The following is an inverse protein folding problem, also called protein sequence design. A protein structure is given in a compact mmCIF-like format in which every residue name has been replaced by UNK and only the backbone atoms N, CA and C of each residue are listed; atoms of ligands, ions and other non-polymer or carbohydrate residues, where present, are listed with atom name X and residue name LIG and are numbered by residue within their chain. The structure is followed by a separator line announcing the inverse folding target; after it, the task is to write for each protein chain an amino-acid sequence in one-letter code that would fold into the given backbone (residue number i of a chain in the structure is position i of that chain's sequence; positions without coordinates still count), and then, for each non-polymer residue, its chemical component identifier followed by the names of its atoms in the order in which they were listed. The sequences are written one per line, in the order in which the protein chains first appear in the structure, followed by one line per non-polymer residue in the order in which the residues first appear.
data_IF_163075681811
#
_entry.id   IF_163075681811
#
_cell.length_a   1.000
_cell.length_b   1.000
_cell.length_c   1.000
_cell.angle_alpha   90.00
_cell.angle_beta   90.00
_cell.angle_gamma   90.00
#
_symmetry.space_group_name_H-M   'P 1'
#
loop_
_entity.id
_entity.type
_entity.pdbx_description
1 polymer ?
#
# COMPACT_ATOMS: atom_id res chain seq x y z
N UNK A 1 11.97 -5.29 -13.34
CA UNK A 1 11.05 -4.17 -13.13
C UNK A 1 11.93 -3.09 -12.68
N UNK A 2 11.28 -1.91 -12.61
CA UNK A 2 11.58 -0.47 -11.63
C UNK A 2 10.54 -0.24 -10.55
N UNK A 3 11.23 0.95 -10.00
CA UNK A 3 10.38 0.92 -8.66
C UNK A 3 10.26 2.40 -8.87
N UNK A 4 9.73 3.67 -8.50
CA UNK A 4 9.38 4.67 -7.61
C UNK A 4 8.56 4.95 -6.99
N UNK A 5 9.10 5.64 -5.52
CA UNK A 5 8.02 5.33 -4.61
C UNK A 5 7.83 7.29 -4.05
N UNK A 6 7.68 7.85 -3.40
CA UNK A 6 7.17 9.31 -2.97
C UNK A 6 6.82 9.39 -1.67
N UNK A 7 6.97 10.22 -1.11
CA UNK A 7 5.91 10.38 0.35
C UNK A 7 6.14 11.47 0.89
N UNK A 8 4.99 12.09 0.98
CA UNK A 8 5.04 13.94 1.41
C UNK A 8 4.01 13.83 2.29
N UNK A 9 4.10 15.20 3.20
CA UNK A 9 3.39 15.67 4.41
C UNK A 9 1.83 16.04 4.06
N UNK A 10 1.79 16.44 2.65
CA UNK A 10 1.06 17.12 2.55
C UNK A 10 0.80 18.99 3.04
N UNK A 11 -0.42 19.42 2.47
CA UNK A 11 -0.86 20.55 2.94
C UNK A 11 -1.36 20.96 4.09
N UNK A 12 -1.95 20.15 4.79
CA UNK A 12 -2.66 20.36 6.05
C UNK A 12 -2.06 19.44 7.46
N UNK A 13 -1.26 18.76 7.33
CA UNK A 13 -0.54 18.14 8.74
C UNK A 13 0.87 18.40 8.99
N UNK A 14 1.04 18.44 10.12
CA UNK A 14 2.05 19.04 11.06
C UNK A 14 3.20 17.52 10.98
N UNK A 15 3.13 16.46 10.48
CA UNK A 15 3.95 15.32 10.58
C UNK A 15 3.48 14.20 9.68
N UNK A 16 3.99 13.74 8.92
CA UNK A 16 4.41 13.07 7.99
C UNK A 16 4.05 11.38 9.32
N UNK A 17 3.11 10.81 9.10
CA UNK A 17 2.71 9.39 10.10
C UNK A 17 2.33 8.30 8.68
N UNK A 18 2.46 8.43 7.54
CA UNK A 18 2.91 7.38 6.58
C UNK A 18 4.12 6.78 6.47
N UNK A 19 4.44 5.80 6.01
CA UNK A 19 5.72 5.46 5.77
C UNK A 19 5.87 3.99 4.52
N UNK A 20 6.73 3.81 3.82
CA UNK A 20 6.89 2.86 3.17
C UNK A 20 8.04 2.49 2.65
N UNK A 21 8.07 1.50 2.54
CA UNK A 21 9.52 0.66 1.31
C UNK A 21 9.81 -0.50 0.63
N UNK A 22 10.02 0.12 -0.67
CA UNK A 22 9.81 -0.95 -1.88
C UNK A 22 11.60 -1.55 -2.13
N UNK A 23 11.80 -2.80 -2.49
CA UNK A 23 12.72 -3.23 -3.41
C UNK A 23 12.88 -4.24 -4.41
N UNK A 24 13.17 -4.04 -5.35
CA UNK A 24 13.68 -5.11 -6.75
C UNK A 24 14.26 -6.25 -5.83
N UNK A 25 13.75 -7.33 -6.21
CA UNK A 25 14.36 -8.81 -6.16
C UNK A 25 15.20 -9.51 -7.36
N UNK A 26 15.85 -10.31 -6.82
CA UNK A 26 16.52 -11.28 -7.97
C UNK A 26 15.49 -11.85 -8.61
N UNK A 27 15.77 -12.46 -9.87
CA UNK A 27 14.50 -13.10 -10.88
C UNK A 27 13.50 -12.19 -11.51
N UNK A 28 13.68 -10.69 -11.44
CA UNK A 28 12.38 -10.24 -12.19
C UNK A 28 11.46 -9.87 -11.15
N UNK A 29 11.60 -9.73 -9.84
CA UNK A 29 10.24 -9.77 -8.64
C UNK A 29 10.74 -8.54 -8.30
N UNK A 30 9.86 -8.38 -7.56
CA UNK A 30 9.94 -6.78 -6.67
C UNK A 30 8.65 -6.87 -5.35
N UNK A 31 8.61 -6.31 -4.65
CA UNK A 31 7.89 -5.93 -3.14
C UNK A 31 7.35 -4.68 -3.03
N UNK A 32 6.90 -4.36 -2.29
CA UNK A 32 6.64 -3.16 -1.36
C UNK A 32 5.30 -2.91 -0.37
N UNK A 33 5.61 -2.16 0.40
CA UNK A 33 4.76 -1.64 1.54
C UNK A 33 4.17 -0.53 1.51
N UNK A 34 2.87 0.21 2.12
CA UNK A 34 2.60 1.27 2.22
C UNK A 34 1.85 0.92 3.52
N UNK A 35 1.96 1.85 4.25
CA UNK A 35 1.48 1.99 5.92
C UNK A 35 1.29 3.48 6.22
N UNK A 36 -0.40 3.92 6.52
CA UNK A 36 -0.66 5.00 7.03
C UNK A 36 -0.89 4.73 8.50
N UNK A 37 0.10 5.94 9.10
CA UNK A 37 -0.09 5.12 10.74
C UNK A 37 -1.07 6.33 11.19
N UNK A 38 -1.64 5.57 12.54
CA UNK A 38 -2.87 6.43 13.43
C UNK A 38 -2.53 6.15 15.13
N UNK A 39 -2.84 6.90 15.36
CA UNK A 39 -2.97 7.25 17.20
C UNK A 39 -2.30 8.41 17.22
N UNK A 40 -2.65 9.05 18.42
CA UNK A 40 -1.87 10.05 19.64
C UNK A 40 -0.90 10.56 18.09
N UNK A 41 -0.61 11.69 19.50
CA UNK A 41 1.22 12.90 19.09
C UNK A 41 2.31 11.45 19.06
N UNK A 42 2.94 11.25 17.74
CA UNK A 42 3.67 10.34 17.08
C UNK A 42 4.02 8.65 17.27
N UNK A 43 2.13 8.05 17.98
CA UNK A 43 2.23 6.79 17.72
C UNK A 43 1.85 6.50 16.32
N UNK A 44 1.44 6.89 15.54
CA UNK A 44 1.31 6.63 14.15
C UNK A 44 2.12 6.43 13.53
N UNK A 45 3.11 7.70 13.25
CA UNK A 45 4.59 7.56 12.77
C UNK A 45 5.28 6.18 13.18
N UNK A 46 5.17 6.14 14.49
CA UNK A 46 5.83 4.74 15.24
C UNK A 46 5.47 3.44 14.48
N UNK A 47 4.27 3.24 14.40
CA UNK A 47 3.76 1.99 13.89
C UNK A 47 3.84 1.72 12.21
N UNK A 48 4.12 3.04 11.76
CA UNK A 48 4.03 2.74 10.24
C UNK A 48 5.43 2.51 10.04
N UNK A 49 6.64 3.10 10.67
CA UNK A 49 7.94 2.76 10.93
C UNK A 49 8.23 0.97 11.43
N UNK A 50 7.93 1.27 12.44
CA UNK A 50 7.52 -0.39 12.65
C UNK A 50 7.53 -1.44 11.86
N UNK A 51 6.17 -1.10 11.09
CA UNK A 51 5.52 -1.96 10.57
C UNK A 51 6.55 -2.15 8.89
N UNK A 52 6.48 -0.94 8.33
CA UNK A 52 7.77 -1.05 7.20
C UNK A 52 8.81 -1.53 7.41
N UNK A 53 9.81 -1.14 8.70
CA UNK A 53 10.78 -2.06 9.06
C UNK A 53 10.72 -3.31 9.19
N UNK A 54 9.74 -3.57 10.13
CA UNK A 54 9.77 -5.27 10.17
C UNK A 54 9.52 -6.48 8.69
N UNK A 55 8.44 -5.69 7.54
CA UNK A 55 8.42 -6.24 6.49
C UNK A 55 9.63 -6.11 5.49
N UNK A 56 10.21 -5.76 5.81
CA UNK A 56 12.10 -5.44 4.88
C UNK A 56 12.51 -6.02 5.30
N UNK A 57 12.31 -6.57 6.73
CA UNK A 57 13.97 -7.79 7.30
C UNK A 57 13.06 -9.00 7.28
N UNK A 58 12.07 -8.66 6.97
CA UNK A 58 11.34 -10.30 6.90
C UNK A 58 11.18 -10.50 5.37
N UNK A 59 11.32 -9.81 4.18
CA UNK A 59 11.63 -10.16 3.34
C UNK A 59 13.20 -10.24 3.07
N UNK A 60 14.25 -9.42 3.65
CA UNK A 60 15.66 -10.00 3.74
C UNK A 60 16.00 -11.18 3.77
N UNK A 61 15.29 -11.30 5.22
CA UNK A 61 15.96 -13.02 5.67
C UNK A 61 14.71 -14.30 5.43
N UNK A 62 13.77 -13.90 4.62
CA UNK A 62 13.08 -15.31 4.35
C UNK A 62 12.54 -15.73 2.93
N UNK A 63 12.95 -14.54 1.72
CA UNK A 63 12.91 -14.38 0.71
C UNK A 63 13.34 -15.60 -0.31
N UNK A 64 14.72 -15.87 0.46
CA UNK A 64 15.54 -17.45 0.30
C UNK A 64 14.62 -18.91 0.38
N UNK A 65 13.83 -18.32 1.20
CA UNK A 65 12.88 -19.58 1.76
C UNK A 65 11.64 -19.60 0.91
N UNK A 66 11.55 -18.77 -0.32
CA UNK A 66 10.15 -18.88 -0.78
C UNK A 66 10.46 -19.96 -1.81
N UNK A 67 9.46 -20.69 -2.12
CA UNK A 67 9.02 -21.83 -2.56
C UNK A 67 8.32 -21.63 -3.67
N UNK A 68 7.95 -21.91 -4.92
CA UNK A 68 7.08 -21.63 -6.44
C UNK A 68 5.66 -21.68 -5.51
N UNK A 69 4.70 -21.47 -5.45
CA UNK A 69 3.25 -21.76 -5.40
C UNK A 69 3.29 -21.08 -3.48
N UNK A 70 4.72 -20.72 -2.63
CA UNK A 70 4.23 -20.87 -1.70
C UNK A 70 4.30 -19.14 -1.25
N UNK A 71 4.04 -18.36 -2.21
CA UNK A 71 3.81 -16.54 -2.01
C UNK A 71 2.97 -16.33 -0.91
N UNK A 72 1.10 -16.62 -1.13
CA UNK A 72 0.45 -16.56 -0.57
C UNK A 72 0.28 -16.69 1.19
N UNK A 73 1.15 -17.80 1.19
CA UNK A 73 1.58 -18.35 2.46
C UNK A 73 2.63 -17.10 3.36
N UNK A 74 3.68 -17.14 2.15
CA UNK A 74 4.68 -16.03 2.48
C UNK A 74 4.09 -14.77 3.17
N UNK A 75 3.89 -13.92 2.22
CA UNK A 75 3.25 -12.52 2.09
C UNK A 75 2.20 -12.42 3.33
N UNK A 76 0.94 -13.29 4.04
CA UNK A 76 0.37 -13.16 4.81
C UNK A 76 1.37 -13.61 5.90
N UNK A 77 2.02 -14.47 6.20
CA UNK A 77 3.05 -14.44 6.96
C UNK A 77 3.65 -13.27 7.98
N UNK A 78 4.32 -12.71 6.78
CA UNK A 78 4.99 -11.33 7.01
C UNK A 78 4.25 -10.15 7.55
N UNK A 79 2.64 -10.37 7.61
CA UNK A 79 2.14 -9.64 7.34
C UNK A 79 1.39 -9.83 8.92
N UNK A 80 1.40 -11.41 9.40
CA UNK A 80 1.05 -11.43 10.81
C UNK A 80 2.11 -11.01 11.71
N UNK A 81 3.04 -10.91 11.50
CA UNK A 81 4.71 -10.82 12.35
C UNK A 81 4.74 -9.89 12.44
N UNK A 82 4.53 -8.64 11.16
CA UNK A 82 4.13 -7.12 11.34
C UNK A 82 3.36 -6.85 12.48
N UNK A 83 1.86 -7.25 12.27
CA UNK A 83 0.70 -6.97 13.14
C UNK A 83 1.52 -6.91 14.58
N UNK A 84 2.19 -8.28 14.93
CA UNK A 84 2.69 -8.69 16.21
C UNK A 84 3.86 -7.50 16.74
N UNK A 85 4.65 -6.87 16.10
CA UNK A 85 5.76 -6.36 16.39
C UNK A 85 5.11 -5.16 16.65
N UNK A 86 3.64 -4.29 15.87
CA UNK A 86 3.68 -3.14 16.36
C UNK A 86 2.31 -3.09 17.50
N UNK A 87 1.89 -4.48 17.74
CA UNK A 87 0.83 -4.53 18.73
C UNK A 87 1.33 -4.76 19.90
N UNK A 88 2.85 -5.55 19.90
CA UNK A 88 3.43 -5.48 21.40
C UNK A 88 4.32 -4.22 21.50
N UNK A 89 4.31 -3.67 20.42
CA UNK A 89 5.12 -1.75 21.06
C UNK A 89 3.88 -1.30 21.52
N UNK A 90 2.22 -1.33 20.77
CA UNK A 90 1.31 -0.52 21.45
C UNK A 90 0.60 -0.63 22.98
N UNK A 91 1.40 -2.35 23.41
CA UNK A 91 0.66 -2.80 24.58
C UNK A 91 1.66 -2.38 25.94
N UNK A 92 3.24 -2.81 25.28
CA UNK A 92 4.48 -2.15 26.11
C UNK A 92 4.60 -1.01 26.86
N UNK A 93 4.02 -0.74 25.83
CA UNK A 93 4.54 1.16 25.99
C UNK A 93 3.08 2.15 26.17
N UNK A 94 2.86 2.50 27.40
CA UNK A 94 1.24 3.30 27.84
C UNK A 94 1.33 4.71 27.36
N UNK A 95 1.98 5.33 26.75
CA UNK A 95 2.54 6.55 25.52
C UNK A 95 2.53 6.38 24.32
N UNK A 96 2.25 4.71 23.98
CA UNK A 96 1.80 3.98 22.64
C UNK A 96 0.29 3.26 22.05
N UNK A 97 -0.27 3.57 23.50
CA UNK A 97 -1.56 2.49 23.74
C UNK A 97 -2.49 3.59 22.58
N UNK A 98 -2.98 2.32 21.76
CA UNK A 98 -3.94 2.56 20.85
C UNK A 98 -3.45 3.31 19.37
N UNK A 99 -1.52 3.45 19.05
CA UNK A 99 -1.17 3.00 18.27
C UNK A 99 -1.34 2.35 16.96
N UNK A 100 -1.62 2.23 15.90
CA UNK A 100 -1.48 1.55 14.62
C UNK A 100 -1.14 2.06 13.57
N UNK A 101 -1.72 1.36 12.52
CA UNK A 101 -1.51 1.61 11.24
C UNK A 101 -2.09 0.62 9.92
N UNK A 102 -2.39 1.25 9.01
CA UNK A 102 -2.47 0.79 7.80
C UNK A 102 -1.85 -0.69 7.27
N UNK A 103 -1.79 -1.36 6.26
CA UNK A 103 -0.97 -1.80 5.71
C UNK A 103 -1.23 -2.31 4.06
N UNK A 104 -0.57 -2.09 3.05
CA UNK A 104 -1.02 -2.35 2.08
C UNK A 104 0.18 -3.18 1.15
N UNK A 105 0.54 -4.17 1.23
CA UNK A 105 1.74 -4.55 0.16
C UNK A 105 1.55 -5.76 -0.43
N UNK A 106 2.68 -5.15 -1.85
CA UNK A 106 2.74 -6.34 -2.32
C UNK A 106 3.52 -7.14 -3.07
N UNK A 107 3.91 -8.46 -3.53
CA UNK A 107 4.63 -9.11 -4.12
C UNK A 107 4.46 -9.03 -5.41
N UNK A 108 5.18 -8.94 -6.50
CA UNK A 108 5.48 -9.16 -7.88
C UNK A 108 6.49 -9.67 -8.40
N UNK A 109 5.70 -10.84 -9.51
CA UNK A 109 6.67 -11.75 -10.32
C UNK A 109 6.02 -12.80 -10.76
N UNK A 110 6.71 -13.45 -11.81
CA UNK A 110 6.37 -15.06 -12.63
C UNK A 110 4.82 -14.76 -13.15
N UNK A 111 4.67 -13.30 -13.25
CA UNK A 111 3.11 -13.12 -13.97
C UNK A 111 1.72 -12.93 -12.76
N UNK A 112 2.59 -12.50 -11.84
CA UNK A 112 1.59 -12.64 -10.42
C UNK A 112 1.40 -11.35 -9.89
N UNK A 113 0.56 -10.93 -9.40
CA UNK A 113 1.33 -10.23 -8.77
C UNK A 113 0.27 -10.32 -6.82
N UNK A 114 0.67 -10.68 -5.97
CA UNK A 114 0.22 -11.07 -4.84
C UNK A 114 -0.10 -9.80 -3.57
N UNK A 115 -1.20 -9.46 -3.33
CA UNK A 115 -1.53 -8.42 -2.44
C UNK A 115 -2.27 -9.02 -1.16
N UNK A 116 -1.89 -8.38 -0.03
CA UNK A 116 -2.19 -8.29 1.27
C UNK A 116 -2.28 -7.35 2.09
N UNK A 117 -3.52 -7.15 2.39
CA UNK A 117 -3.92 -5.50 3.13
C UNK A 117 -4.83 -5.71 4.33
N UNK A 118 -4.55 -4.48 5.30
CA UNK A 118 -5.50 -4.12 6.39
C UNK A 118 -5.81 -2.33 6.68
N UNK A 119 -6.89 -1.90 6.46
CA UNK A 119 -7.23 -1.05 6.39
C UNK A 119 -8.00 0.27 4.98
N UNK A 120 -7.36 1.04 4.74
CA UNK A 120 -8.16 1.66 3.49
C UNK A 120 -6.93 2.25 2.27
N UNK A 121 -5.73 2.03 2.71
CA UNK A 121 -4.78 2.10 1.59
C UNK A 121 -4.97 0.69 0.84
N UNK A 122 -4.82 1.31 -0.77
CA UNK A 122 -5.11 0.31 -2.28
C UNK A 122 -3.94 0.20 -2.42
N UNK A 123 -4.34 -0.85 -3.09
CA UNK A 123 -3.36 -1.53 -3.95
C UNK A 123 -4.39 -1.37 -5.66
N UNK A 124 -3.96 -0.95 -7.04
CA UNK A 124 -4.55 -0.63 -8.09
C UNK A 124 -3.71 -1.18 -9.05
N UNK A 125 -3.93 -2.06 -9.77
CA UNK A 125 -3.27 -2.45 -11.23
C UNK A 125 -3.54 -1.96 -12.43
N UNK A 126 -2.93 -1.02 -12.90
CA UNK A 126 -2.84 -0.09 -13.98
C UNK A 126 -2.67 -1.53 -15.57
N UNK A 127 -3.51 -1.57 -16.57
CA UNK A 127 -3.38 -2.30 -17.55
C UNK A 127 -4.08 -1.42 -18.63
N UNK A 128 -3.62 -1.65 -19.62
CA UNK A 128 -3.76 -0.92 -21.08
C UNK A 128 -4.65 0.32 -20.96
N UNK A 129 -4.27 1.84 -20.49
CA UNK A 129 -4.96 2.34 -19.69
C UNK A 129 -5.93 2.71 -18.90
N UNK A 130 -6.14 1.10 -18.19
CA UNK A 130 -7.17 1.57 -17.39
C UNK A 130 -6.67 1.05 -16.05
N UNK A 131 -7.33 1.94 -14.92
CA UNK A 131 -6.77 1.74 -13.68
C UNK A 131 -8.06 0.31 -12.76
N UNK A 132 -7.53 -0.76 -12.53
CA UNK A 132 -8.52 -1.64 -11.43
C UNK A 132 -7.87 -1.27 -9.97
N UNK A 133 -8.73 -1.30 -9.23
CA UNK A 133 -8.83 -1.42 -7.86
C UNK A 133 -8.61 -3.09 -7.41
N UNK A 134 -7.87 -3.05 -7.05
CA UNK A 134 -7.15 -4.46 -6.28
C UNK A 134 -7.70 -4.93 -5.16
N UNK A 135 -7.83 -4.06 -4.42
CA UNK A 135 -8.13 -3.87 -2.41
C UNK A 135 -9.68 -3.57 -2.35
N UNK A 136 -9.91 -4.00 -0.93
CA UNK A 136 -11.28 -3.55 -0.98
C UNK A 136 -11.04 -2.61 0.31
N UNK A 137 -11.76 -1.73 0.63
CA UNK A 137 -11.28 -0.66 1.85
C UNK A 137 -11.88 -1.13 3.01
N UNK A 138 -11.18 -1.82 3.98
CA UNK A 138 -11.95 -1.88 5.66
C UNK A 138 -11.93 -0.87 6.28
N UNK A 139 -13.05 -0.17 5.88
CA UNK A 139 -13.67 1.09 6.07
C UNK A 139 -15.27 0.87 6.72
N UNK A 140 -15.86 1.43 7.47
CA UNK A 140 -17.10 1.57 8.07
C UNK A 140 -17.91 2.16 6.54
N UNK A 141 -17.38 3.21 5.68
CA UNK A 141 -17.86 3.25 4.65
C UNK A 141 -18.47 2.32 3.63
N UNK A 142 -17.39 1.39 3.04
CA UNK A 142 -17.49 0.73 2.58
C UNK A 142 -18.20 -0.58 2.73
N UNK A 143 -18.58 -0.91 4.44
CA UNK A 143 -19.36 -1.78 4.77
C UNK A 143 -20.88 -1.40 4.25
N UNK A 144 -21.09 -0.49 4.71
CA UNK A 144 -22.65 0.24 4.40
C UNK A 144 -23.00 0.34 2.46
N UNK A 145 -21.86 0.52 2.34
CA UNK A 145 -22.00 0.00 0.32
C UNK A 145 -21.86 -0.98 -0.02
N UNK A 146 -21.42 -1.86 0.93
CA UNK A 146 -21.47 -3.89 0.51
C UNK A 146 -22.78 -4.02 0.88
N UNK A 147 -24.02 -3.76 1.87
CA UNK A 147 -24.46 -3.94 2.28
C UNK A 147 -26.06 -3.32 1.63
N UNK A 148 -25.73 -2.63 0.58
CA UNK A 148 -26.48 -1.42 -0.61
C UNK A 148 -27.35 -0.20 0.17
N UNK A 149 -26.71 -0.02 1.52
CA UNK A 149 -27.45 0.79 2.28
C UNK A 149 -26.71 2.79 1.90
N UNK A 150 -25.87 2.69 1.40
CA UNK A 150 -25.44 3.89 0.73
C UNK A 150 -24.76 3.68 -0.43
N UNK A 151 -24.41 4.55 -1.57
CA UNK A 151 -24.29 4.51 -2.65
C UNK A 151 -22.34 5.16 -2.69
N UNK A 152 -21.58 4.54 -3.69
CA UNK A 152 -20.06 5.10 -3.59
C UNK A 152 -20.23 6.39 -3.48
N UNK A 153 -20.87 6.92 -4.30
CA UNK A 153 -20.72 8.79 -4.04
C UNK A 153 -20.90 9.23 -2.88
N UNK A 154 -22.41 8.43 -2.18
CA UNK A 154 -22.48 8.95 -0.94
C UNK A 154 -21.23 8.78 0.29
N UNK A 155 -20.66 7.46 0.09
CA UNK A 155 -19.85 7.00 0.85
C UNK A 155 -18.26 7.88 0.52
N UNK A 156 -17.90 8.52 -0.38
CA UNK A 156 -17.24 9.27 -0.44
C UNK A 156 -17.36 10.98 0.49
N UNK A 157 -18.64 11.20 0.51
CA UNK A 157 -19.01 12.61 1.27
C UNK A 157 -19.37 12.32 2.76
N UNK A 158 -19.05 11.13 2.90
CA UNK A 158 -19.87 10.80 4.57
C UNK A 158 -19.04 11.31 5.78
N UNK A 159 -19.56 11.77 6.52
CA UNK A 159 -18.70 12.01 7.67
C UNK A 159 -18.05 11.14 8.02
N UNK A 160 -18.20 10.21 8.53
CA UNK A 160 -17.19 8.92 8.88
C UNK A 160 -16.67 8.24 7.87
N UNK A 161 -16.22 8.63 6.55
CA UNK A 161 -15.46 7.93 5.34
C UNK A 161 -14.12 7.97 5.98
N UNK A 162 -13.23 8.36 7.08
CA UNK A 162 -12.12 7.92 7.50
C UNK A 162 -11.97 6.92 8.63
N UNK A 163 -13.46 6.54 9.00
CA UNK A 163 -13.59 5.11 10.12
C UNK A 163 -12.98 3.88 9.17
N UNK A 164 -11.78 3.84 9.86
CA UNK A 164 -11.35 2.06 8.94
C UNK A 164 -11.46 1.37 10.25
N UNK A 165 -12.16 -0.16 9.85
CA UNK A 165 -12.45 -1.14 10.51
C UNK A 165 -11.31 -2.52 10.66
N UNK A 166 -10.05 -2.53 10.42
CA UNK A 166 -9.05 -3.31 10.88
C UNK A 166 -7.99 -2.00 10.62
N UNK A 167 -6.80 -2.44 11.28
CA UNK A 167 -5.50 -2.25 11.28
C UNK A 167 -4.33 -2.87 12.15
N UNK A 168 -3.02 -2.70 11.30
CA UNK A 168 -1.94 -3.14 11.63
C UNK A 168 -1.66 -2.91 13.68
N UNK A 169 -1.29 -3.79 14.20
CA UNK A 169 -1.38 -3.07 15.79
C UNK A 169 -2.30 -3.18 16.64
N UNK A 170 -3.74 -2.91 16.45
CA UNK A 170 -4.90 -2.16 16.87
C UNK A 170 -5.50 -3.60 17.99
N UNK A 171 -4.73 -4.98 17.27
CA UNK A 171 -5.31 -6.27 17.73
C UNK A 171 -4.04 -7.49 17.80
N UNK A 172 -4.02 -8.24 18.90
CA UNK A 172 -2.86 -9.25 19.26
C UNK A 172 -3.39 -10.11 17.69
N UNK A 173 -4.35 -10.64 17.35
CA UNK A 173 -4.77 -11.02 15.51
C UNK A 173 -5.25 -10.47 14.99
N UNK A 174 -4.79 -10.26 13.77
CA UNK A 174 -5.24 -9.57 12.62
C UNK A 174 -6.02 -10.62 11.67
N UNK A 175 -6.83 -10.14 11.00
CA UNK A 175 -7.61 -10.97 9.60
C UNK A 175 -7.26 -10.29 8.36
N UNK A 176 -5.95 -9.71 7.74
CA UNK A 176 -5.84 -8.98 6.33
C UNK A 176 -6.66 -10.04 5.64
N UNK A 177 -7.08 -9.08 4.87
CA UNK A 177 -7.38 -9.19 3.39
C UNK A 177 -6.20 -9.97 2.14
N UNK A 178 -6.24 -10.41 1.32
CA UNK A 178 -5.34 -11.36 0.38
C UNK A 178 -6.29 -11.33 -0.81
N UNK A 179 -5.56 -10.69 -2.03
CA UNK A 179 -5.75 -10.65 -3.25
C UNK A 179 -4.73 -11.43 -4.17
N UNK A 180 -5.23 -11.86 -5.44
CA UNK A 180 -4.22 -12.10 -6.59
C UNK A 180 -4.73 -11.88 -7.28
N UNK A 181 -4.16 -11.06 -8.37
CA UNK A 181 -4.22 -11.03 -9.80
C UNK A 181 -3.12 -10.99 -10.94
N UNK A 182 -3.34 -11.57 -12.43
CA UNK A 182 -2.55 -11.87 -13.40
C UNK A 182 -1.80 -10.17 -13.35
N UNK A 183 -0.71 -10.45 -13.63
CA UNK A 183 0.10 -9.22 -14.47
C UNK A 183 0.92 -9.28 -15.26
N UNK A 184 1.06 -8.50 -16.59
CA UNK A 184 1.68 -8.77 -17.79
C UNK A 184 2.92 -7.55 -17.95
N UNK A 185 3.23 -8.24 -18.66
CA UNK A 185 4.25 -6.50 -19.18
C UNK A 185 4.07 -5.20 -20.12
N UNK A 186 4.58 -4.18 -19.04
CA UNK A 186 3.93 -2.88 -19.33
C UNK A 186 2.90 -2.33 -18.24
N UNK A 187 2.57 -3.83 -17.12
CA UNK A 187 1.33 -3.08 -16.08
C UNK A 187 2.07 -2.04 -15.40
N UNK A 188 1.85 -1.69 -14.61
CA UNK A 188 1.92 -0.85 -13.43
C UNK A 188 1.11 -1.06 -11.68
N UNK A 189 1.63 -2.02 -10.76
CA UNK A 189 1.32 -1.85 -9.74
C UNK A 189 1.52 -0.34 -9.00
N UNK A 190 0.50 -0.04 -8.16
CA UNK A 190 0.16 1.23 -7.73
C UNK A 190 -0.50 0.56 -6.17
N UNK A 191 0.51 1.02 -5.23
CA UNK A 191 0.37 1.19 -3.69
C UNK A 191 0.27 2.64 -3.36
N UNK A 192 -0.97 2.70 -2.67
CA UNK A 192 -1.00 4.15 -2.07
C UNK A 192 -2.01 4.48 -0.61
N UNK A 193 -1.24 5.43 -0.16
CA UNK A 193 -2.12 5.65 1.22
C UNK A 193 -3.52 6.67 0.70
N UNK A 194 -4.54 6.93 1.86
CA UNK A 194 -5.97 7.23 1.28
C UNK A 194 -5.33 9.24 1.10
N UNK A 195 -4.45 9.99 1.56
CA UNK A 195 -3.86 10.78 0.72
C UNK A 195 -4.11 11.15 -0.45
N UNK A 196 -3.25 9.83 -1.11
CA UNK A 196 -3.69 9.96 -3.00
C UNK A 196 -4.85 9.48 -3.57
N UNK A 197 -5.86 8.67 -3.06
CA UNK A 197 -6.85 8.03 -3.26
C UNK A 197 -8.13 8.39 -2.72
N UNK A 198 -8.39 9.26 -2.37
CA UNK A 198 -8.75 10.45 -1.47
C UNK A 198 -8.76 12.14 -2.29
N UNK A 199 -7.90 12.20 -2.51
CA UNK A 199 -7.34 13.40 -3.66
C UNK A 199 -7.65 13.44 -4.94
N UNK A 200 -7.88 12.16 -6.02
CA UNK A 200 -7.41 11.80 -6.83
C UNK A 200 -8.32 10.50 -7.34
N UNK A 201 -9.30 10.33 -8.35
CA UNK A 201 -10.09 9.58 -8.92
C UNK A 201 -9.31 8.66 -10.00
N UNK A 202 -9.70 7.21 -9.80
CA UNK A 202 -8.51 5.98 -10.39
C UNK A 202 -8.86 6.70 -12.00
N UNK A 203 -9.64 7.50 -12.84
CA UNK A 203 -9.08 7.74 -14.48
C UNK A 203 -7.81 8.79 -14.30
N UNK A 204 -8.28 10.04 -12.71
CA UNK A 204 -6.94 10.83 -13.28
C UNK A 204 -5.61 10.34 -12.96
N UNK A 205 -5.53 9.11 -11.69
CA UNK A 205 -4.50 8.51 -11.62
C UNK A 205 -3.88 7.56 -12.96
N UNK A 206 -5.01 6.93 -13.32
CA UNK A 206 -4.71 6.63 -15.29
C UNK A 206 -3.73 6.88 -15.81
N UNK A 207 -4.54 8.41 -16.32
CA UNK A 207 -4.13 9.51 -16.91
C UNK A 207 -2.04 9.71 -17.12
N UNK A 208 -2.33 10.07 -15.23
CA UNK A 208 -1.17 10.50 -15.07
C UNK A 208 -0.02 9.41 -15.49
N UNK A 209 -0.49 8.07 -14.98
CA UNK A 209 0.50 7.40 -15.51
C UNK A 209 1.04 6.55 -16.38
N UNK A 210 -0.16 6.91 -17.40
CA UNK A 210 -0.04 6.31 -19.19
C UNK A 210 0.67 7.67 -19.68
N UNK A 211 1.04 8.59 -19.59
CA UNK A 211 1.45 9.66 -20.02
C UNK A 211 2.86 10.32 -19.40
N UNK A 212 3.86 9.37 -18.64
CA UNK A 212 4.81 9.80 -18.29
C UNK A 212 5.85 8.43 -18.01
N UNK A 213 6.78 8.81 -18.02
CA UNK A 213 8.28 7.91 -17.35
C UNK A 213 7.72 7.40 -15.91
N UNK A 214 7.96 6.63 -15.31
CA UNK A 214 7.57 5.98 -13.98
C UNK A 214 7.86 7.18 -12.64
N UNK A 215 9.24 7.57 -12.46
CA UNK A 215 9.68 8.52 -11.82
C UNK A 215 8.77 10.23 -11.82
N UNK A 216 7.94 10.57 -13.06
CA UNK A 216 7.31 11.69 -13.36
C UNK A 216 6.19 11.45 -13.24
N UNK A 217 5.67 10.12 -12.86
CA UNK A 217 4.44 9.48 -12.80
C UNK A 217 4.17 9.65 -11.28
N UNK A 218 4.97 9.50 -10.15
CA UNK A 218 4.82 9.32 -9.23
C UNK A 218 5.02 11.03 -8.66
N UNK A 219 5.48 12.16 -9.10
CA UNK A 219 6.00 13.13 -8.77
C UNK A 219 4.61 13.88 -9.17
N UNK A 220 4.06 14.05 -10.70
CA UNK A 220 2.66 14.51 -10.86
C UNK A 220 1.67 13.73 -9.89
N UNK A 221 1.73 12.59 -9.75
CA UNK A 221 0.62 12.42 -8.53
C UNK A 221 0.15 12.85 -7.12
N UNK A 222 1.68 13.13 -6.93
CA UNK A 222 2.15 13.75 -5.63
C UNK A 222 1.86 15.37 -6.00
N UNK A 223 2.02 16.01 -6.80
CA UNK A 223 1.73 17.21 -6.97
C UNK A 223 0.20 17.54 -7.24
N UNK A 224 -0.42 17.12 -8.57
CA UNK A 224 -1.60 17.07 -7.96
C UNK A 224 -2.54 16.89 -7.15
N UNK A 225 -2.18 15.72 -6.02
CA UNK A 225 -2.52 15.66 -4.79
C UNK A 225 -2.73 16.84 -4.03
N UNK A 226 -1.37 17.33 -4.16
CA UNK A 226 -1.34 18.39 -2.85
C UNK A 226 -2.11 19.77 -4.17
N UNK A 227 -2.15 19.87 -5.01
CA UNK A 227 -2.94 21.08 -5.40
C UNK A 227 -4.97 20.95 -5.49
N UNK A 228 -5.27 19.40 -5.20
CA UNK A 228 -6.44 19.06 -4.93
C UNK A 228 -6.65 19.54 -3.43
N UNK A 229 -5.19 20.04 -2.76
CA UNK A 229 -6.05 20.24 -1.10
C UNK A 229 -4.71 19.58 -0.28
N UNK A 230 -4.25 18.50 -0.53
CA UNK A 230 -3.07 17.67 0.41
C UNK A 230 -3.67 18.26 1.22
N UNK A 231 -4.82 17.04 1.64
CA UNK A 231 -5.48 17.44 3.17
C UNK A 231 -4.75 16.07 4.28
N UNK A 232 -4.09 14.98 3.89
CA UNK A 232 -3.48 14.62 4.05
C UNK A 232 -1.64 14.07 4.03
N UNK A 233 -1.37 13.00 4.69
CA UNK A 233 -0.01 12.46 4.20
C UNK A 233 -0.03 11.73 3.24
N UNK A 234 0.58 11.81 2.02
CA UNK A 234 0.54 11.11 0.29
C UNK A 234 1.50 10.32 0.79
N UNK A 235 1.50 8.88 0.13
CA UNK A 235 2.18 8.07 -0.32
C UNK A 235 2.18 7.33 -0.94
N UNK A 236 2.83 6.45 -1.95
CA UNK A 236 2.77 6.10 -3.23
C UNK A 236 4.18 4.97 -3.61
N UNK A 237 3.66 4.00 -3.99
CA UNK A 237 4.86 2.86 -5.01
C UNK A 237 4.61 3.23 -6.14
N UNK A 238 5.00 3.14 -6.89
CA UNK A 238 4.83 2.24 -8.46
C UNK A 238 6.02 1.34 -8.91
N UNK A 239 5.39 -0.26 -8.80
CA UNK A 239 6.26 -1.19 -9.75
C UNK A 239 5.60 -1.18 -10.68
N UNK A 240 6.96 -0.95 -11.76
CA UNK A 240 6.75 -1.25 -12.99
C UNK A 240 7.34 -2.55 -13.57
N UNK A 241 5.94 -3.62 -13.99
CA UNK A 241 6.45 -5.00 -14.17
C UNK A 241 6.84 -5.33 -15.57
N UNK A 242 7.57 -4.28 -15.95
CA UNK A 242 8.30 -4.29 -17.81
C UNK A 242 9.37 -5.65 -16.89
N UNK A 243 9.61 -6.24 -17.64
CA UNK A 243 10.87 -7.53 -17.14
C UNK A 243 12.01 -6.77 -18.42
N UNK A 244 13.03 -6.40 -17.94
CA UNK A 244 14.25 -6.18 -18.41
C UNK A 244 14.23 -7.80 -19.24
N UNK A 245 13.29 -7.80 -20.54
CA UNK A 245 14.68 -8.73 -21.10
C UNK A 245 15.81 -9.35 -21.26
N UNK A 246 16.40 -10.39 -21.02
CA UNK A 246 17.18 -11.39 -21.43
C UNK A 246 18.75 -10.64 -21.68
N UNK A 247 19.25 -10.57 -20.53
CA UNK A 247 21.08 -10.16 -20.92
C UNK A 247 21.02 -11.13 -22.05
N UNK A 248 21.58 -10.83 -23.47
CA UNK A 248 21.54 -11.74 -24.51
C UNK A 248 23.02 -12.29 -23.72
N UNK A 249 23.37 -13.55 -23.62
CA UNK A 249 24.13 -14.57 -23.16
C UNK A 249 24.49 -14.37 -24.91
N UNK A 250 25.68 -13.28 -25.56
CA UNK A 250 26.30 -13.86 -26.60
C UNK A 250 27.85 -13.60 -25.79
N UNK A 251 28.50 -14.84 -26.58
CA UNK A 251 29.92 -14.88 -26.23
C UNK A 251 30.11 -16.14 -25.47
#
# INVERSE_FOLDING_TARGET
MKIAAITDIGSCRQENQDNYCAQQLPGGTAWGIVCDGMGGVNGGRIAAHIATDTMQQYFARQMRSLQPGGEKSFIMRGFDITNRAVYEKATSDPEMMGMGTTGVCAYAGGGLAHVVHAGDSRAYLFHEGEMRQITRDHSMVQQLVDSGKITREQAAQHPKKNLITRALGVSANIVPEYNRCEIEVGDILLLCSDGLSDMLRAAEISQLIGCSDLEQAADKLLEQSLDNGGRDNVSLILLDLTTQGEESCNG
#
